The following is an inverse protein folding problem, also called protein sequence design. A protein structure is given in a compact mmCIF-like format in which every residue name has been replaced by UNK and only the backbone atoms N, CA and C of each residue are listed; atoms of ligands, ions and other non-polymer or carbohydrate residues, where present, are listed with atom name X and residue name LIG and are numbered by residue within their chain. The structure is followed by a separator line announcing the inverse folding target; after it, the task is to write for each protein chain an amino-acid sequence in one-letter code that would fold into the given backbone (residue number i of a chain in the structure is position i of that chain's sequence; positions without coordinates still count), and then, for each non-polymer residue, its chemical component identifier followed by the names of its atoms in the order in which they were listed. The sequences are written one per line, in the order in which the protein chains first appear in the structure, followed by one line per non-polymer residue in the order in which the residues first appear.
data_IF_979488274793
#
_entry.id   IF_979488274793
#
_cell.length_a   1.000
_cell.length_b   1.000
_cell.length_c   1.000
_cell.angle_alpha   90.00
_cell.angle_beta   90.00
_cell.angle_gamma   90.00
#
_symmetry.space_group_name_H-M   'P 1'
#
loop_
_entity.id
_entity.type
_entity.pdbx_description
1 polymer ?
#
# COMPACT_ATOMS: atom_id res chain seq x y z
N UNK A 1 -49.17 -65.77 -22.88
CA UNK A 1 -47.65 -66.29 -22.07
C UNK A 1 -46.84 -64.79 -22.94
N UNK A 2 -46.32 -63.99 -22.34
CA UNK A 2 -44.99 -63.54 -22.63
C UNK A 2 -44.32 -62.76 -21.18
N UNK A 3 -43.35 -63.46 -20.98
CA UNK A 3 -42.17 -62.89 -19.75
C UNK A 3 -41.47 -61.99 -20.48
N UNK A 4 -41.44 -60.58 -20.27
CA UNK A 4 -40.32 -59.71 -20.42
C UNK A 4 -39.42 -59.85 -18.96
N UNK A 5 -37.83 -60.22 -19.77
CA UNK A 5 -36.87 -59.95 -18.74
C UNK A 5 -36.29 -58.72 -18.63
N UNK A 6 -36.03 -57.72 -18.02
CA UNK A 6 -35.52 -57.31 -17.06
C UNK A 6 -34.62 -57.90 -16.41
N UNK A 7 -33.18 -57.60 -16.99
CA UNK A 7 -31.82 -57.71 -16.19
C UNK A 7 -30.73 -56.99 -17.03
N UNK A 8 -29.93 -55.88 -15.85
CA UNK A 8 -28.59 -56.06 -16.28
C UNK A 8 -28.65 -54.18 -16.44
N UNK A 9 -28.74 -52.93 -15.40
CA UNK A 9 -28.27 -52.08 -15.34
C UNK A 9 -27.22 -51.54 -13.93
N UNK A 10 -26.40 -52.09 -13.41
CA UNK A 10 -25.96 -52.24 -12.22
C UNK A 10 -24.60 -52.36 -12.66
N UNK A 11 -23.59 -51.77 -12.70
CA UNK A 11 -22.11 -51.87 -12.57
C UNK A 11 -21.18 -50.86 -13.41
N UNK A 12 -21.77 -49.37 -13.04
CA UNK A 12 -20.68 -48.53 -13.47
C UNK A 12 -20.41 -47.27 -12.69
N UNK A 13 -20.71 -47.21 -11.05
CA UNK A 13 -20.71 -46.06 -10.00
C UNK A 13 -19.71 -46.40 -9.27
N UNK A 14 -18.71 -47.31 -9.38
CA UNK A 14 -17.43 -47.26 -8.48
C UNK A 14 -15.96 -46.30 -8.75
N UNK A 15 -15.99 -46.32 -10.43
CA UNK A 15 -14.80 -45.67 -10.63
C UNK A 15 -14.79 -44.09 -10.45
N UNK A 16 -16.21 -43.44 -10.70
CA UNK A 16 -16.31 -41.92 -10.98
C UNK A 16 -16.24 -41.35 -9.75
N UNK A 17 -16.33 -42.50 -8.64
CA UNK A 17 -16.90 -41.52 -6.86
C UNK A 17 -15.21 -41.14 -6.77
N UNK A 18 -13.96 -41.92 -6.45
CA UNK A 18 -12.71 -41.92 -6.53
C UNK A 18 -11.89 -40.49 -7.03
N UNK A 19 -12.64 -40.28 -8.54
CA UNK A 19 -11.97 -39.12 -9.25
C UNK A 19 -12.34 -37.83 -8.70
N UNK A 20 -13.79 -37.85 -8.15
CA UNK A 20 -14.17 -36.67 -7.92
C UNK A 20 -14.38 -36.52 -6.21
N UNK A 21 -13.49 -36.95 -5.31
CA UNK A 21 -12.84 -36.99 -3.98
C UNK A 21 -11.55 -36.37 -3.92
N UNK A 22 -10.57 -36.96 -5.40
CA UNK A 22 -9.39 -36.04 -5.07
C UNK A 22 -9.78 -34.83 -6.24
N UNK A 23 -10.58 -34.54 -6.57
CA UNK A 23 -10.47 -33.39 -7.33
C UNK A 23 -11.23 -32.48 -6.23
N UNK A 24 -11.99 -32.31 -5.90
CA UNK A 24 -12.78 -31.62 -4.60
C UNK A 24 -11.45 -31.30 -3.57
N UNK A 25 -10.41 -32.24 -3.08
CA UNK A 25 -9.45 -32.28 -2.01
C UNK A 25 -8.59 -31.14 -3.16
N UNK A 26 -8.32 -31.58 -4.14
CA UNK A 26 -7.28 -30.50 -4.57
C UNK A 26 -7.63 -29.20 -5.09
N UNK A 27 -9.40 -28.86 -5.51
CA UNK A 27 -9.59 -27.90 -5.21
C UNK A 27 -9.88 -26.55 -4.01
N UNK A 28 -10.01 -27.37 -2.80
CA UNK A 28 -9.55 -26.75 -1.52
C UNK A 28 -8.14 -26.13 -1.42
N UNK A 29 -7.26 -27.23 -1.85
CA UNK A 29 -5.88 -26.90 -1.46
C UNK A 29 -5.63 -26.10 -2.11
N UNK A 30 -6.09 -25.76 -3.75
CA UNK A 30 -5.67 -24.51 -4.52
C UNK A 30 -6.38 -23.17 -3.90
N UNK A 31 -7.59 -23.26 -3.10
CA UNK A 31 -8.10 -22.08 -2.65
C UNK A 31 -7.42 -21.60 -1.70
N UNK A 32 -7.32 -22.24 -1.03
CA UNK A 32 -6.21 -21.90 0.27
C UNK A 32 -5.06 -21.51 -0.26
N UNK A 33 -4.24 -21.94 -1.19
CA UNK A 33 -3.04 -21.26 -1.60
C UNK A 33 -3.49 -19.86 -2.32
N UNK A 34 -4.75 -19.15 -2.79
CA UNK A 34 -4.74 -18.62 -3.72
C UNK A 34 -5.03 -17.16 -2.13
N UNK A 35 -5.19 -17.68 -1.18
CA UNK A 35 -5.43 -16.41 -0.11
C UNK A 35 -4.58 -16.04 0.44
N UNK A 36 -3.26 -16.14 0.55
CA UNK A 36 -1.48 -16.15 0.95
C UNK A 36 -1.52 -14.68 -0.14
N UNK A 37 -1.73 -14.35 -1.56
CA UNK A 37 -1.58 -13.74 -2.45
C UNK A 37 -1.95 -12.09 -1.57
N UNK A 38 -2.93 -11.63 -1.00
CA UNK A 38 -3.30 -10.62 -0.82
C UNK A 38 -2.39 -9.82 0.18
N UNK A 39 -1.04 -9.08 -0.04
CA UNK A 39 -0.18 -8.59 0.66
C UNK A 39 -1.03 -7.40 0.56
N UNK A 40 -1.93 -6.77 1.00
CA UNK A 40 -1.99 -5.80 0.74
C UNK A 40 -1.22 -4.55 1.28
N UNK A 41 -0.38 -3.77 -0.25
CA UNK A 41 0.12 -2.48 0.17
C UNK A 41 -0.50 -1.54 0.90
N UNK A 42 -0.60 -1.69 2.20
CA UNK A 42 -1.23 -0.39 3.04
C UNK A 42 -0.88 1.13 2.56
N UNK A 43 -1.56 1.89 2.13
CA UNK A 43 -1.34 3.20 1.53
C UNK A 43 -1.26 4.22 2.55
N UNK A 44 -0.56 5.20 2.81
CA UNK A 44 -0.21 6.28 3.74
C UNK A 44 -1.60 7.00 3.78
N UNK A 45 -2.23 7.02 2.76
CA UNK A 45 -3.50 7.83 2.24
C UNK A 45 -4.66 7.41 3.39
N UNK A 46 -4.81 5.90 2.91
CA UNK A 46 -5.90 5.84 4.27
C UNK A 46 -5.90 5.64 5.89
N UNK A 47 -4.35 6.02 6.08
CA UNK A 47 -4.45 6.69 7.68
C UNK A 47 -5.13 7.95 7.56
N UNK A 48 -5.91 7.81 8.88
CA UNK A 48 -6.82 9.22 9.27
C UNK A 48 -6.19 9.85 10.61
N UNK A 49 -5.73 10.92 10.76
CA UNK A 49 -5.06 11.71 11.91
C UNK A 49 -6.53 12.38 12.67
N UNK A 50 -6.53 11.73 14.47
CA UNK A 50 -7.60 11.80 15.18
C UNK A 50 -7.45 13.16 15.89
N UNK A 51 -5.66 13.22 16.17
CA UNK A 51 -5.57 14.32 17.17
C UNK A 51 -3.71 14.72 16.87
N UNK A 52 -3.89 16.07 16.72
CA UNK A 52 -2.36 15.94 17.09
C UNK A 52 -1.96 16.95 18.32
N UNK A 53 -0.58 16.59 19.45
CA UNK A 53 0.06 17.46 20.12
C UNK A 53 1.10 17.83 20.04
N UNK A 54 0.87 19.05 19.46
CA UNK A 54 2.28 19.81 18.98
C UNK A 54 3.51 19.63 20.40
N UNK A 55 3.25 19.87 21.33
CA UNK A 55 3.55 20.35 22.77
C UNK A 55 4.95 18.87 22.39
N UNK A 56 3.77 18.11 22.11
CA UNK A 56 4.62 16.90 22.35
C UNK A 56 5.16 15.95 21.46
N UNK A 57 4.96 16.52 20.17
CA UNK A 57 5.61 16.09 18.99
C UNK A 57 5.00 14.94 18.62
N UNK A 58 3.81 14.50 19.14
CA UNK A 58 2.80 13.42 18.87
C UNK A 58 1.19 13.68 18.29
N UNK A 59 1.14 12.54 17.38
CA UNK A 59 -0.19 12.31 17.09
C UNK A 59 -0.60 11.15 17.27
N UNK A 60 -1.50 10.95 17.20
CA UNK A 60 -3.01 10.01 16.86
C UNK A 60 -3.37 9.68 15.98
N UNK A 61 -3.18 8.55 15.73
CA UNK A 61 -3.98 8.13 14.11
C UNK A 61 -4.53 6.68 14.61
N UNK A 62 -5.51 6.50 13.56
CA UNK A 62 -6.48 5.46 12.65
C UNK A 62 -5.79 4.62 12.08
N UNK A 63 -5.13 3.54 12.39
CA UNK A 63 -4.76 2.91 11.11
C UNK A 63 -5.22 2.11 9.99
N UNK A 64 -5.31 1.57 9.07
CA UNK A 64 -6.29 1.04 7.77
C UNK A 64 -7.26 -0.03 8.37
N UNK A 65 -6.25 -0.78 9.29
CA UNK A 65 -7.10 -1.87 10.64
C UNK A 65 -7.94 -1.36 11.24
N UNK A 66 -8.36 0.11 11.68
CA UNK A 66 -9.37 0.63 12.40
C UNK A 66 -8.80 0.88 14.05
N UNK A 67 -7.23 0.47 14.31
CA UNK A 67 -6.70 0.82 15.56
C UNK A 67 -5.94 2.09 15.94
N UNK A 68 -6.61 2.93 16.98
CA UNK A 68 -5.62 3.99 17.51
C UNK A 68 -4.45 3.63 18.05
N UNK A 69 -3.63 4.66 17.52
CA UNK A 69 -1.65 4.31 17.85
C UNK A 69 -1.68 5.65 17.91
N UNK A 70 -0.47 5.87 18.73
CA UNK A 70 0.39 7.04 18.75
C UNK A 70 1.13 7.11 18.47
N UNK A 71 1.91 7.85 17.75
CA UNK A 71 2.87 7.93 16.77
C UNK A 71 3.61 9.68 16.94
N UNK A 72 4.91 9.36 16.95
CA UNK A 72 6.16 10.46 17.17
C UNK A 72 6.56 10.21 15.73
N UNK A 73 7.97 11.43 15.87
CA UNK A 73 8.62 11.63 14.98
C UNK A 73 9.45 10.81 14.96
N UNK A 74 10.01 9.99 13.96
CA UNK A 74 10.85 8.96 13.63
C UNK A 74 10.35 7.67 13.62
N UNK A 75 9.06 7.27 13.78
CA UNK A 75 8.44 6.28 13.95
C UNK A 75 7.84 6.01 12.87
N UNK A 76 8.16 4.53 12.30
CA UNK A 76 7.73 3.79 11.16
C UNK A 76 5.94 3.69 11.04
N UNK A 77 5.53 4.01 10.14
CA UNK A 77 4.13 4.13 9.63
C UNK A 77 4.38 3.12 8.13
N UNK A 78 3.59 1.76 8.50
CA UNK A 78 3.33 0.85 7.64
C UNK A 78 4.99 0.20 6.91
N UNK A 79 5.06 -0.39 5.76
CA UNK A 79 6.45 -0.81 5.91
C UNK A 79 7.41 0.43 5.00
N UNK A 80 7.06 1.25 4.91
CA UNK A 80 7.47 2.49 3.79
C UNK A 80 7.35 3.56 4.35
N UNK A 81 6.39 4.17 4.87
CA UNK A 81 6.69 5.65 5.90
C UNK A 81 7.24 5.40 7.17
N UNK A 82 8.12 6.64 7.26
CA UNK A 82 8.68 7.27 7.93
C UNK A 82 8.30 8.67 9.08
N UNK A 83 7.75 8.78 10.08
CA UNK A 83 7.47 10.26 9.91
C UNK A 83 8.78 10.97 10.58
N UNK A 84 8.66 12.09 9.61
CA UNK A 84 9.92 13.19 9.57
C UNK A 84 9.61 14.35 10.71
N UNK A 85 7.92 14.82 10.89
CA UNK A 85 7.78 16.00 11.51
C UNK A 85 6.75 15.75 11.79
N UNK A 86 6.02 16.45 13.09
CA UNK A 86 5.31 16.60 13.62
C UNK A 86 4.78 18.13 13.97
N UNK A 87 4.12 19.08 13.68
CA UNK A 87 4.01 20.10 14.37
C UNK A 87 2.50 20.59 14.30
N UNK A 88 2.14 21.81 14.73
CA UNK A 88 1.04 22.28 15.16
C UNK A 88 -0.09 22.01 13.08
N UNK A 89 -0.68 21.38 12.88
CA UNK A 89 -1.81 21.02 12.42
C UNK A 89 -1.16 20.34 11.40
N UNK A 90 0.26 19.53 11.08
CA UNK A 90 0.20 18.77 10.26
C UNK A 90 1.19 18.05 11.08
N UNK A 91 1.20 16.58 10.06
CA UNK A 91 2.23 15.22 10.06
C UNK A 91 3.17 15.40 8.62
N UNK A 92 4.06 15.01 8.47
CA UNK A 92 5.28 14.66 6.96
C UNK A 92 5.76 13.89 7.86
N UNK A 93 5.78 12.91 6.77
CA UNK A 93 6.11 11.37 6.27
C UNK A 93 6.67 11.37 5.36
N UNK A 94 8.05 10.72 4.98
CA UNK A 94 8.81 9.91 4.06
C UNK A 94 8.45 8.60 3.66
N UNK A 95 8.15 8.27 2.41
CA UNK A 95 7.61 7.16 2.14
C UNK A 95 8.64 6.76 0.83
N UNK A 96 9.38 5.38 1.02
CA UNK A 96 9.93 5.27 -0.01
C UNK A 96 8.94 4.43 -0.84
N UNK A 97 9.31 4.94 -1.96
CA UNK A 97 8.67 4.69 -3.20
C UNK A 97 9.40 4.41 -4.42
N UNK A 98 9.49 3.28 -5.61
CA UNK A 98 10.21 2.81 -6.62
C UNK A 98 10.96 3.81 -7.08
N UNK A 99 10.79 5.05 -7.55
CA UNK A 99 11.22 5.99 -8.00
C UNK A 99 12.34 6.61 -6.86
N UNK A 100 12.06 6.67 -5.63
CA UNK A 100 12.50 7.56 -4.78
C UNK A 100 12.33 7.72 -3.62
N UNK A 101 12.27 8.65 -2.67
CA UNK A 101 11.46 8.68 -1.41
C UNK A 101 10.79 10.27 -1.60
N UNK A 102 9.39 10.40 -1.49
CA UNK A 102 8.14 11.07 -1.46
C UNK A 102 7.84 11.60 -0.07
N UNK A 103 7.76 12.93 -0.21
CA UNK A 103 7.36 13.34 1.45
C UNK A 103 6.16 13.38 1.08
N UNK A 104 5.46 12.79 1.82
CA UNK A 104 3.60 12.98 2.28
C UNK A 104 3.42 14.09 3.19
N UNK A 105 2.88 14.90 3.17
CA UNK A 105 2.37 15.76 3.90
C UNK A 105 0.78 16.07 4.42
N UNK A 106 0.50 15.59 5.70
CA UNK A 106 -0.57 15.62 5.94
C UNK A 106 -0.91 16.80 7.18
N UNK A 107 -1.91 17.46 6.09
CA UNK A 107 -2.24 18.85 7.44
C UNK A 107 -4.02 17.96 7.89
N UNK A 108 -3.97 18.82 9.33
CA UNK A 108 -5.15 17.86 9.99
C UNK A 108 -5.58 19.76 10.48
N UNK A 109 -6.50 20.33 10.19
CA UNK A 109 -7.48 21.05 11.17
C UNK A 109 -8.39 21.09 12.39
N UNK A 110 -8.46 20.02 12.49
CA UNK A 110 -9.16 19.44 13.68
C UNK A 110 -10.53 18.40 13.13
N UNK A 111 -10.78 18.58 12.01
CA UNK A 111 -12.07 18.04 11.14
C UNK A 111 -12.01 17.74 10.01
N UNK A 112 -11.04 18.44 9.35
CA UNK A 112 -10.94 17.80 7.87
C UNK A 112 -9.24 17.76 7.71
N UNK A 113 -9.00 16.44 6.73
CA UNK A 113 -7.43 16.42 6.33
C UNK A 113 -7.67 16.16 5.29
N UNK A 114 -6.32 16.93 4.86
CA UNK A 114 -5.86 17.30 3.24
C UNK A 114 -4.38 16.69 3.37
N UNK A 115 -4.24 15.33 2.10
CA UNK A 115 -2.99 14.88 1.86
C UNK A 115 -2.31 15.58 0.69
N UNK A 116 -0.78 16.05 0.39
CA UNK A 116 -0.45 16.50 -0.36
C UNK A 116 0.96 15.66 -0.51
N UNK A 117 1.17 15.15 -1.71
CA UNK A 117 2.24 14.31 -2.50
C UNK A 117 3.43 15.48 -2.50
N UNK A 118 4.58 15.43 -2.44
CA UNK A 118 5.60 15.82 -3.07
C UNK A 118 6.41 14.60 -3.30
N UNK A 119 6.92 14.45 -4.89
CA UNK A 119 7.65 13.29 -5.14
C UNK A 119 9.24 14.53 -5.73
N UNK A 120 9.91 13.73 -5.29
CA UNK A 120 11.22 14.16 -5.55
C UNK A 120 11.46 13.41 -7.22
N UNK A 121 10.97 13.98 -7.90
CA UNK A 121 11.22 14.12 -9.58
C UNK A 121 12.62 13.91 -9.70
N UNK A 122 13.33 12.55 -10.12
CA UNK A 122 14.40 12.56 -10.31
C UNK A 122 15.02 12.53 -11.80
N UNK A 123 14.95 13.97 -11.74
CA UNK A 123 14.88 14.77 -13.40
C UNK A 123 15.58 15.92 -13.68
N UNK A 124 16.62 15.84 -13.65
CA UNK A 124 17.47 17.27 -14.60
C UNK A 124 17.89 18.52 -13.40
N UNK A 125 19.24 18.20 -12.64
CA UNK A 125 19.49 19.13 -12.08
C UNK A 125 19.54 20.57 -13.13
N UNK A 126 19.00 21.87 -12.45
CA UNK A 126 18.88 22.87 -12.92
C UNK A 126 19.99 23.59 -13.69
N UNK A 127 20.40 23.62 -15.24
CA UNK A 127 21.88 23.95 -15.56
C UNK A 127 21.65 25.20 -14.76
N UNK A 128 22.36 25.41 -13.80
CA UNK A 128 22.57 27.26 -13.60
C UNK A 128 24.09 27.38 -14.38
N UNK A 129 22.89 28.21 -15.46
CA UNK A 129 23.91 28.73 -16.50
C UNK A 129 24.79 30.38 -15.94
N UNK A 130 26.01 30.33 -15.83
CA UNK A 130 26.88 30.85 -15.40
C UNK A 130 26.66 32.35 -16.46
N UNK A 131 26.30 33.21 -15.82
CA UNK A 131 26.55 34.57 -16.95
C UNK A 131 28.06 34.73 -17.89
N UNK A 132 28.13 34.47 -18.86
CA UNK A 132 29.61 34.69 -19.40
C UNK A 132 29.60 36.22 -19.16
N UNK A 133 30.75 36.61 -18.49
CA UNK A 133 31.46 37.66 -18.29
C UNK A 133 32.16 37.98 -19.31
N UNK A 134 31.16 38.66 -20.42
CA UNK A 134 31.97 39.55 -21.43
C UNK A 134 32.89 40.25 -21.70
N UNK A 135 33.70 40.46 -20.60
CA UNK A 135 35.09 41.64 -20.44
C UNK A 135 35.49 41.93 -21.67
N UNK A 136 34.62 43.30 -22.18
CA UNK A 136 35.09 44.08 -23.04
C UNK A 136 36.40 44.31 -23.18
N UNK A 137 37.38 43.86 -24.19
CA UNK A 137 38.70 44.26 -24.88
C UNK A 137 38.45 45.25 -25.28
N UNK A 138 38.54 46.32 -24.16
CA UNK A 138 39.23 48.03 -25.26
C UNK A 138 40.50 47.83 -25.65
N UNK A 139 40.62 47.58 -26.64
CA UNK A 139 41.83 47.88 -27.62
C UNK A 139 42.04 49.69 -27.37
N UNK A 140 43.34 49.62 -27.00
CA UNK A 140 43.76 51.18 -27.02
C UNK A 140 44.45 51.12 -28.81
#
# INVERSE_FOLDING_TARGET
MKRKSHRGSERVSGVRRKYNLCLSVLINVLFISMTSLFVYAQSIEDISILKISPQDHRAVIKTPDGKDTIIKAGDSMGERGKVTEITAGRVVVEEKTETGIDKVIIRFDGKKQTVQRISRTVGKRPLFYAPVSTKGREEK
#
